data_IF_055861404033
#
_entry.id   IF_055861404033
#
_cell.length_a   1.000
_cell.length_b   1.000
_cell.length_c   1.000
_cell.angle_alpha   90.00
_cell.angle_beta   90.00
_cell.angle_gamma   90.00
#
_symmetry.space_group_name_H-M   'P 1'
#
loop_
_entity.id
_entity.type
_entity.pdbx_description
1 polymer ?
#
# COMPACT_ATOMS: atom_id res chain seq x y z
N UNK A 1 -17.24 47.07 24.40
CA UNK A 1 -18.44 46.09 25.18
C UNK A 1 -17.58 44.68 24.84
N UNK A 2 -16.98 43.61 25.62
CA UNK A 2 -16.17 42.50 25.37
C UNK A 2 -17.66 41.49 26.26
N UNK A 3 -17.85 40.18 25.37
CA UNK A 3 -18.97 39.31 25.78
C UNK A 3 -17.55 38.31 26.57
N UNK A 4 -17.66 38.14 27.05
CA UNK A 4 -17.25 36.80 27.98
C UNK A 4 -17.89 35.16 27.61
N UNK A 5 -17.24 34.32 26.67
CA UNK A 5 -17.94 32.71 26.48
C UNK A 5 -16.75 32.20 27.41
N UNK A 6 -17.70 31.54 28.55
CA UNK A 6 -17.16 30.79 29.83
C UNK A 6 -16.36 29.20 28.93
N UNK A 7 -14.97 28.96 29.36
CA UNK A 7 -14.44 27.57 29.27
C UNK A 7 -15.52 26.68 30.06
N UNK A 8 -15.83 25.63 29.65
CA UNK A 8 -16.42 24.21 30.62
C UNK A 8 -15.67 23.53 30.15
N UNK A 9 -15.09 23.43 31.20
CA UNK A 9 -14.01 22.25 31.47
C UNK A 9 -14.56 20.89 31.78
N UNK A 10 -14.64 19.87 30.46
CA UNK A 10 -15.18 18.19 30.89
C UNK A 10 -13.93 17.08 30.82
N UNK A 11 -13.45 17.50 32.41
CA UNK A 11 -12.73 16.09 32.92
C UNK A 11 -13.70 14.68 33.03
N UNK A 12 -13.59 14.36 31.80
CA UNK A 12 -13.75 12.35 31.92
C UNK A 12 -13.05 12.03 32.71
N UNK A 13 -13.84 11.44 34.28
CA UNK A 13 -13.52 10.80 35.23
C UNK A 13 -13.63 9.35 34.28
N UNK A 14 -12.66 8.64 34.07
CA UNK A 14 -12.98 7.22 34.35
C UNK A 14 -13.24 6.24 35.59
N UNK A 15 -14.02 6.16 36.30
CA UNK A 15 -14.75 5.77 37.22
C UNK A 15 -14.12 3.87 37.02
N UNK A 16 -13.08 3.76 37.24
CA UNK A 16 -12.55 2.17 37.70
C UNK A 16 -13.64 1.85 38.68
N UNK A 17 -14.52 0.94 38.43
CA UNK A 17 -15.31 0.13 39.70
C UNK A 17 -14.25 -1.17 40.38
N UNK A 18 -13.79 -0.66 41.46
CA UNK A 18 -12.84 -1.72 42.01
C UNK A 18 -14.32 -2.45 42.42
N UNK A 19 -14.08 -3.92 42.31
CA UNK A 19 -14.95 -4.76 43.21
C UNK A 19 -13.80 -5.16 44.51
N UNK A 20 -15.41 -5.02 45.43
CA UNK A 20 -14.99 -5.75 46.89
C UNK A 20 -14.46 -6.85 46.99
N UNK A 21 -13.76 -7.38 47.41
CA UNK A 21 -12.92 -8.25 47.84
C UNK A 21 -12.31 -7.99 49.18
N UNK A 22 -12.92 -8.06 50.54
CA UNK A 22 -13.17 -8.32 52.26
C UNK A 22 -12.08 -9.59 51.91
N UNK A 23 -11.00 -9.07 52.48
CA UNK A 23 -9.81 -9.57 52.70
C UNK A 23 -9.58 -9.45 54.33
N UNK A 24 -10.69 -10.74 55.21
CA UNK A 24 -10.53 -10.88 56.52
C UNK A 24 -9.33 -10.62 56.99
N UNK A 25 -8.97 -9.83 57.63
CA UNK A 25 -7.57 -9.49 58.32
C UNK A 25 -7.49 -10.72 59.53
N UNK A 26 -6.72 -11.41 59.62
CA UNK A 26 -6.48 -12.53 60.11
C UNK A 26 -5.07 -11.82 61.14
N UNK A 27 -5.58 -11.55 62.28
CA UNK A 27 -4.55 -10.78 63.73
C UNK A 27 -3.34 -11.50 63.37
N UNK A 28 -2.03 -10.68 63.61
CA UNK A 28 -1.02 -11.03 63.56
C UNK A 28 -0.66 -12.11 64.68
N UNK A 29 -1.47 -12.07 66.00
CA UNK A 29 -1.53 -12.77 66.99
C UNK A 29 -1.16 -14.39 66.57
N UNK A 30 -2.08 -14.84 65.56
CA UNK A 30 -2.16 -16.44 65.73
C UNK A 30 -0.84 -17.17 64.83
N UNK A 31 0.03 -15.87 64.03
CA UNK A 31 1.44 -16.35 63.54
C UNK A 31 2.34 -16.61 64.66
N UNK A 32 1.92 -16.12 66.11
CA UNK A 32 3.55 -16.22 66.37
C UNK A 32 2.96 -17.42 67.57
N UNK A 33 2.17 -18.33 67.59
CA UNK A 33 2.52 -19.51 67.89
C UNK A 33 3.05 -20.92 67.34
N UNK A 34 2.34 -20.77 66.20
CA UNK A 34 3.26 -21.95 65.09
C UNK A 34 4.49 -21.66 65.34
N UNK A 35 5.39 -20.48 65.62
CA UNK A 35 7.30 -20.51 65.25
C UNK A 35 7.33 -21.05 66.71
N UNK A 36 7.16 -21.17 68.05
CA UNK A 36 7.46 -21.41 69.54
C UNK A 36 7.35 -23.20 69.35
N UNK A 37 6.54 -24.32 68.59
CA UNK A 37 7.05 -25.23 68.44
C UNK A 37 8.15 -25.96 67.78
N UNK A 38 8.90 -25.52 66.65
CA UNK A 38 9.67 -25.79 66.03
C UNK A 38 11.22 -25.32 66.11
N UNK A 39 11.72 -24.58 67.78
CA UNK A 39 12.77 -24.79 68.26
C UNK A 39 13.63 -25.57 68.73
N UNK A 40 13.04 -26.95 69.07
CA UNK A 40 13.55 -27.65 70.07
C UNK A 40 13.74 -29.47 68.90
N UNK A 41 15.06 -28.83 67.94
CA UNK A 41 15.63 -30.21 67.29
C UNK A 41 16.59 -29.42 66.64
N UNK A 42 17.60 -28.58 66.87
CA UNK A 42 18.95 -28.56 65.92
C UNK A 42 19.29 -29.76 65.93
N UNK A 43 19.07 -30.42 64.28
CA UNK A 43 19.95 -30.91 63.70
C UNK A 43 21.31 -30.70 63.64
N UNK A 44 22.64 -31.22 64.17
CA UNK A 44 23.91 -31.10 63.88
C UNK A 44 24.28 -30.91 62.57
N UNK A 45 24.20 -29.31 61.90
CA UNK A 45 24.87 -29.50 60.74
C UNK A 45 26.04 -30.00 60.61
N UNK A 46 25.40 -31.25 59.74
CA UNK A 46 26.83 -32.08 58.73
C UNK A 46 27.25 -30.88 57.87
N UNK A 47 28.24 -30.18 58.14
CA UNK A 47 28.79 -29.55 57.03
C UNK A 47 29.07 -30.24 55.94
N UNK A 48 27.71 -30.15 54.72
CA UNK A 48 28.26 -30.43 53.69
C UNK A 48 28.70 -29.88 52.90
N UNK A 49 30.22 -30.49 52.88
CA UNK A 49 31.16 -29.00 52.01
C UNK A 49 31.10 -28.93 50.40
N UNK A 50 30.20 -29.74 49.91
CA UNK A 50 29.63 -29.45 49.03
C UNK A 50 28.37 -28.87 48.47
N UNK A 51 27.92 -28.41 49.49
CA UNK A 51 26.29 -27.77 49.34
C UNK A 51 26.68 -25.61 48.57
N UNK A 52 27.85 -25.17 49.42
CA UNK A 52 28.23 -24.19 48.66
C UNK A 52 28.75 -23.99 47.16
N UNK A 53 28.97 -24.80 46.87
CA UNK A 53 29.72 -24.77 45.60
C UNK A 53 28.34 -24.95 44.37
N UNK A 54 27.09 -26.12 44.64
CA UNK A 54 25.89 -25.79 44.40
C UNK A 54 25.00 -24.61 44.60
N UNK A 55 25.34 -24.15 45.58
CA UNK A 55 24.56 -22.44 45.81
C UNK A 55 25.30 -22.11 44.63
N UNK A 56 26.72 -21.12 44.62
CA UNK A 56 27.28 -21.07 43.54
C UNK A 56 26.98 -21.36 42.19
N UNK A 57 27.04 -22.93 41.95
CA UNK A 57 26.48 -22.86 40.70
C UNK A 57 25.45 -22.37 39.73
N UNK A 58 24.15 -22.75 41.15
CA UNK A 58 22.73 -22.56 41.24
C UNK A 58 22.71 -20.90 40.93
N UNK A 59 22.97 -19.84 41.45
CA UNK A 59 22.94 -18.78 41.41
C UNK A 59 23.56 -18.30 40.07
N UNK A 60 24.67 -18.65 39.96
CA UNK A 60 25.50 -18.43 38.09
C UNK A 60 24.96 -18.72 37.25
N UNK A 61 24.09 -19.81 37.63
CA UNK A 61 22.99 -20.36 36.11
C UNK A 61 22.12 -19.38 35.96
N UNK A 62 21.64 -18.91 37.24
CA UNK A 62 20.33 -18.15 37.06
C UNK A 62 20.41 -16.71 36.16
N UNK A 63 21.79 -15.91 36.95
CA UNK A 63 21.96 -14.73 36.46
C UNK A 63 23.02 -15.01 35.38
N UNK A 64 23.48 -15.96 34.41
CA UNK A 64 23.20 -16.45 33.26
C UNK A 64 22.40 -16.32 31.93
N UNK A 65 21.26 -16.85 32.79
CA UNK A 65 19.94 -17.02 32.32
C UNK A 65 19.27 -15.71 32.04
N UNK A 66 19.60 -14.76 33.42
CA UNK A 66 18.50 -13.58 33.58
C UNK A 66 19.88 -12.66 32.07
N UNK A 67 20.95 -12.69 32.11
CA UNK A 67 21.68 -12.16 31.43
C UNK A 67 21.63 -12.20 29.48
N UNK A 68 21.25 -13.63 29.32
CA UNK A 68 20.99 -13.88 28.29
C UNK A 68 19.61 -13.74 27.99
N UNK A 69 18.19 -14.07 28.59
CA UNK A 69 17.34 -13.14 28.37
C UNK A 69 16.71 -11.85 28.35
N UNK A 70 17.90 -10.73 29.11
CA UNK A 70 18.42 -9.75 28.52
C UNK A 70 18.72 -9.21 27.29
N UNK A 71 20.15 -9.96 27.38
CA UNK A 71 20.27 -9.26 25.85
C UNK A 71 19.51 -9.66 24.83
N UNK A 72 18.59 -11.35 24.62
CA UNK A 72 17.98 -10.35 23.32
C UNK A 72 16.73 -10.42 23.68
N UNK A 73 16.02 -9.76 24.35
CA UNK A 73 15.21 -8.52 24.63
C UNK A 73 15.85 -7.03 23.83
N UNK A 74 17.03 -6.86 24.27
CA UNK A 74 17.86 -6.02 23.85
C UNK A 74 18.17 -5.97 22.25
N UNK A 75 18.65 -7.14 21.83
CA UNK A 75 18.49 -7.28 20.21
C UNK A 75 17.05 -7.05 19.69
N UNK A 76 15.99 -7.77 20.03
CA UNK A 76 14.64 -7.78 19.38
C UNK A 76 14.52 -5.78 19.77
N UNK A 77 14.67 -5.36 20.36
CA UNK A 77 14.74 -4.02 20.87
C UNK A 77 15.26 -2.88 19.33
N UNK A 78 16.35 -3.60 19.23
CA UNK A 78 17.13 -2.65 18.47
C UNK A 78 17.17 -2.88 17.18
N UNK A 79 16.79 -3.92 16.69
CA UNK A 79 16.06 -4.40 15.43
C UNK A 79 14.93 -3.96 15.01
N UNK A 80 14.14 -3.98 15.62
CA UNK A 80 12.88 -3.27 15.62
C UNK A 80 12.80 -1.75 15.69
N UNK A 81 13.63 -0.79 16.41
CA UNK A 81 14.15 0.06 16.52
C UNK A 81 15.09 0.41 14.67
N UNK A 82 15.59 -0.29 14.45
CA UNK A 82 16.08 0.05 13.37
C UNK A 82 15.42 -0.23 11.94
N UNK A 83 14.58 -1.15 12.02
CA UNK A 83 13.75 -1.42 11.19
C UNK A 83 12.67 0.06 11.11
N UNK A 84 11.89 0.49 12.15
CA UNK A 84 11.38 1.48 12.10
C UNK A 84 11.87 2.81 11.86
N UNK A 85 13.30 3.32 11.98
CA UNK A 85 14.08 3.91 11.57
C UNK A 85 14.71 3.65 9.84
N UNK A 86 14.59 2.46 9.74
CA UNK A 86 14.89 2.29 7.84
C UNK A 86 13.28 2.58 7.03
N UNK A 87 12.01 2.32 7.81
CA UNK A 87 10.82 2.77 7.58
C UNK A 87 10.83 4.32 7.53
N UNK A 88 11.10 5.10 8.15
CA UNK A 88 11.36 6.41 8.44
C UNK A 88 12.10 7.18 6.67
N UNK A 89 13.15 6.52 7.21
CA UNK A 89 13.94 7.06 6.37
C UNK A 89 13.65 6.58 4.84
N UNK A 90 13.13 5.64 4.52
CA UNK A 90 12.41 5.43 3.07
C UNK A 90 11.34 5.73 2.87
N UNK A 91 10.55 6.67 3.73
CA UNK A 91 9.32 7.47 3.37
C UNK A 91 9.91 8.50 2.79
N UNK A 92 10.93 9.17 3.72
CA UNK A 92 11.59 10.98 2.84
C UNK A 92 12.22 10.59 1.94
N UNK A 93 12.97 9.20 1.73
CA UNK A 93 13.92 9.06 0.44
C UNK A 93 12.78 9.07 -0.96
N UNK A 94 11.43 7.97 -0.61
CA UNK A 94 10.47 7.80 -1.62
C UNK A 94 9.58 9.50 -2.00
N UNK A 95 9.60 10.00 -1.13
CA UNK A 95 8.78 11.15 -1.05
C UNK A 95 9.78 12.25 -2.04
N UNK A 96 10.83 12.67 -1.56
CA UNK A 96 11.88 13.48 -2.29
C UNK A 96 12.30 12.76 -3.96
N UNK A 97 11.67 11.22 -4.27
CA UNK A 97 12.16 10.82 -5.12
C UNK A 97 10.99 11.43 -6.29
N UNK A 98 9.52 11.18 -5.58
CA UNK A 98 8.09 11.68 -6.53
C UNK A 98 8.24 13.36 -6.65
N UNK A 99 9.16 14.15 -5.63
CA UNK A 99 8.93 15.52 -6.05
C UNK A 99 10.12 15.81 -7.36
N UNK A 100 11.07 14.81 -6.97
CA UNK A 100 12.47 14.73 -8.12
C UNK A 100 11.76 14.41 -9.33
N UNK A 101 11.17 13.61 -9.27
CA UNK A 101 10.67 13.08 -10.53
C UNK A 101 9.44 13.87 -11.16
N UNK A 102 8.55 14.86 -10.25
CA UNK A 102 7.82 15.16 -10.74
C UNK A 102 7.86 16.60 -11.21
N UNK A 103 9.38 17.71 -10.48
CA UNK A 103 10.30 18.47 -11.65
C UNK A 103 10.78 18.05 -12.96
N UNK A 104 11.35 17.03 -12.91
CA UNK A 104 12.39 16.38 -13.64
C UNK A 104 11.01 15.99 -15.05
N UNK A 105 10.10 15.84 -14.81
CA UNK A 105 8.94 15.28 -15.72
C UNK A 105 8.82 17.47 -16.46
N UNK A 106 8.33 17.71 -15.83
CA UNK A 106 7.73 18.75 -15.72
C UNK A 106 9.32 19.88 -16.47
N UNK A 107 10.59 19.75 -16.14
CA UNK A 107 11.46 20.28 -17.01
C UNK A 107 11.58 19.89 -17.95
N UNK A 108 11.35 18.58 -18.35
CA UNK A 108 11.42 17.54 -19.97
C UNK A 108 10.65 18.44 -20.94
N UNK A 109 9.28 18.77 -20.60
CA UNK A 109 8.94 19.39 -21.34
C UNK A 109 8.93 21.06 -21.81
N UNK A 110 10.38 21.54 -21.14
CA UNK A 110 10.57 23.05 -21.23
C UNK A 110 11.88 23.29 -21.57
N UNK A 111 13.41 22.38 -21.40
CA UNK A 111 14.38 22.15 -21.41
C UNK A 111 14.77 21.41 -22.28
N UNK A 112 15.84 21.30 -23.52
CA UNK A 112 16.21 20.58 -24.39
C UNK A 112 17.27 19.75 -23.93
N UNK A 113 17.80 20.00 -22.80
CA UNK A 113 19.23 19.26 -22.00
C UNK A 113 18.82 17.36 -22.35
N UNK A 114 19.92 16.59 -21.90
CA UNK A 114 19.95 15.22 -21.75
C UNK A 114 18.88 15.21 -20.41
N UNK A 115 17.76 14.60 -20.42
CA UNK A 115 16.74 14.22 -20.01
C UNK A 115 17.08 12.84 -19.40
N UNK A 116 16.90 12.75 -18.18
CA UNK A 116 16.68 11.54 -17.80
C UNK A 116 16.03 10.46 -17.91
N UNK A 117 14.36 11.14 -17.82
CA UNK A 117 13.03 11.09 -17.99
C UNK A 117 12.71 11.33 -19.11
N UNK A 118 12.68 10.38 -20.34
CA UNK A 118 11.98 10.23 -21.68
C UNK A 118 11.10 10.08 -21.70
N UNK A 119 10.78 11.08 -23.19
CA UNK A 119 8.85 10.93 -23.63
C UNK A 119 8.63 9.04 -23.66
N UNK A 120 7.67 8.96 -22.68
CA UNK A 120 6.80 7.51 -22.76
C UNK A 120 7.36 6.84 -21.71
N UNK A 121 8.75 7.11 -21.17
CA UNK A 121 9.45 6.27 -20.45
C UNK A 121 8.46 6.04 -18.89
N UNK A 122 8.23 4.29 -18.92
CA UNK A 122 7.49 4.43 -17.84
C UNK A 122 8.05 3.71 -16.40
N UNK A 123 9.08 4.38 -16.31
CA UNK A 123 10.03 4.28 -15.19
C UNK A 123 11.30 4.85 -14.92
N UNK A 124 11.92 5.63 -14.14
CA UNK A 124 12.91 6.14 -13.90
C UNK A 124 13.75 5.42 -12.23
N UNK A 125 15.09 5.22 -12.08
CA UNK A 125 15.77 4.70 -10.94
C UNK A 125 16.70 6.46 -10.58
N UNK A 126 16.90 6.38 -9.62
CA UNK A 126 17.28 7.47 -8.92
C UNK A 126 18.45 6.74 -7.74
N UNK A 127 19.54 7.36 -7.85
CA UNK A 127 20.66 6.79 -6.66
C UNK A 127 21.02 8.24 -5.91
N UNK A 128 20.38 8.00 -4.56
CA UNK A 128 21.17 9.13 -4.02
C UNK A 128 22.22 8.61 -2.72
N UNK A 129 22.90 9.11 -1.83
CA UNK A 129 23.40 8.86 -1.40
C UNK A 129 23.33 8.22 -0.21
N UNK A 130 22.06 8.55 0.69
CA UNK A 130 21.28 7.80 1.27
C UNK A 130 20.41 6.30 1.11
N UNK A 131 20.51 6.30 -0.26
CA UNK A 131 19.66 5.11 -0.98
C UNK A 131 19.35 5.08 -1.93
N UNK A 132 18.48 4.50 -2.78
CA UNK A 132 18.05 4.23 -4.34
C UNK A 132 16.55 4.27 -3.66
N UNK A 133 16.13 4.58 -5.41
CA UNK A 133 14.79 4.95 -5.62
C UNK A 133 14.17 4.32 -7.26
N UNK A 134 13.41 3.50 -6.78
CA UNK A 134 12.61 3.45 -8.22
C UNK A 134 11.31 3.96 -8.57
N UNK A 135 10.94 4.47 -9.24
CA UNK A 135 10.22 5.67 -9.79
C UNK A 135 9.21 5.00 -11.10
N UNK A 136 7.98 4.72 -10.92
CA UNK A 136 6.91 4.40 -11.55
C UNK A 136 6.23 6.08 -12.24
N UNK A 137 6.28 6.41 -13.19
CA UNK A 137 5.27 7.09 -14.12
C UNK A 137 4.43 6.41 -14.73
N UNK A 138 3.16 6.54 -14.22
CA UNK A 138 1.99 5.97 -14.79
C UNK A 138 0.56 7.15 -15.00
N UNK A 139 0.72 7.34 -16.22
CA UNK A 139 -0.04 8.66 -16.69
C UNK A 139 -1.81 7.41 -16.41
N UNK A 140 -2.38 8.96 -15.97
CA UNK A 140 -3.90 8.50 -15.79
C UNK A 140 -4.36 8.27 -17.08
N UNK A 141 -4.03 8.38 -17.93
CA UNK A 141 -4.68 7.52 -19.47
C UNK A 141 -4.17 6.46 -19.71
N UNK A 142 -3.30 5.65 -18.58
CA UNK A 142 -3.05 4.19 -18.91
C UNK A 142 -3.78 3.46 -18.57
N UNK A 143 -5.14 4.00 -17.88
CA UNK A 143 -6.44 4.02 -17.20
C UNK A 143 -7.53 4.13 -17.75
N UNK A 144 -8.90 3.56 -17.75
CA UNK A 144 -9.61 3.62 -17.51
C UNK A 144 -10.68 4.52 -17.06
N UNK A 145 -11.26 5.69 -17.54
CA UNK A 145 -12.26 6.28 -17.11
C UNK A 145 -12.95 6.12 -16.51
N UNK A 146 -13.60 5.33 -14.96
CA UNK A 146 -14.42 4.67 -14.57
C UNK A 146 -16.41 5.49 -14.57
N UNK A 147 -16.01 6.71 -14.68
CA UNK A 147 -16.64 7.81 -15.25
C UNK A 147 -18.00 7.58 -16.29
N UNK A 148 -17.25 6.85 -17.80
CA UNK A 148 -17.01 6.78 -18.94
C UNK A 148 -17.39 5.65 -19.80
N UNK A 149 -16.38 4.66 -19.15
CA UNK A 149 -15.79 3.23 -19.75
C UNK A 149 -17.25 2.17 -19.43
N UNK A 150 -17.42 2.35 -20.91
CA UNK A 150 -18.63 0.65 -20.84
C UNK A 150 -18.91 0.04 -20.12
N UNK A 151 -19.77 -0.61 -20.34
CA UNK A 151 -20.21 -1.72 -19.06
C UNK A 151 -19.60 -3.28 -19.72
N UNK A 152 -19.42 -3.47 -20.86
CA UNK A 152 -18.64 -4.42 -22.00
C UNK A 152 -16.95 -4.15 -21.55
N UNK A 153 -16.60 -3.32 -21.39
CA UNK A 153 -15.28 -3.20 -20.95
C UNK A 153 -14.86 -3.35 -19.62
N UNK A 154 -15.82 -2.80 -19.11
CA UNK A 154 -15.92 -2.79 -17.35
C UNK A 154 -15.72 -4.74 -17.10
N UNK A 155 -16.88 -5.30 -17.69
CA UNK A 155 -16.84 -6.61 -17.53
C UNK A 155 -15.63 -6.96 -18.25
N UNK A 156 -15.12 -7.21 -19.77
CA UNK A 156 -13.87 -7.83 -20.01
C UNK A 156 -12.55 -7.12 -19.15
N UNK A 157 -12.53 -6.04 -18.20
CA UNK A 157 -11.87 -5.71 -17.11
C UNK A 157 -11.39 -6.79 -15.75
N UNK A 158 -12.87 -6.76 -15.46
CA UNK A 158 -12.88 -7.56 -14.39
C UNK A 158 -13.05 -9.26 -14.81
N UNK A 159 -13.22 -9.78 -15.58
CA UNK A 159 -12.61 -10.79 -16.06
C UNK A 159 -11.56 -11.22 -16.61
N UNK A 160 -11.00 -9.96 -16.69
CA UNK A 160 -9.18 -10.05 -17.08
C UNK A 160 -8.50 -9.73 -15.74
N UNK A 161 -9.12 -9.89 -14.38
CA UNK A 161 -8.64 -9.45 -13.31
C UNK A 161 -8.88 -10.92 -12.10
N UNK A 162 -9.61 -11.80 -12.93
CA UNK A 162 -9.68 -13.05 -12.91
C UNK A 162 -11.26 -13.45 -12.05
N UNK A 163 -12.06 -12.18 -12.21
CA UNK A 163 -13.52 -12.93 -11.75
C UNK A 163 -14.24 -13.68 -12.48
N UNK A 164 -14.95 -14.16 -12.00
CA UNK A 164 -16.23 -15.50 -12.64
C UNK A 164 -16.74 -14.24 -13.90
N UNK A 165 -17.02 -15.03 -15.07
CA UNK A 165 -17.76 -14.29 -15.95
C UNK A 165 -19.25 -13.71 -15.75
N UNK A 166 -19.74 -14.11 -14.94
CA UNK A 166 -21.36 -13.80 -14.12
C UNK A 166 -21.04 -12.76 -12.57
N UNK A 167 -20.02 -13.22 -11.94
CA UNK A 167 -19.72 -11.96 -11.03
C UNK A 167 -19.41 -10.91 -11.83
N UNK A 168 -18.68 -11.19 -12.77
CA UNK A 168 -18.14 -9.76 -13.50
C UNK A 168 -19.16 -8.92 -14.28
N UNK A 169 -20.07 -9.92 -14.55
CA UNK A 169 -21.40 -8.82 -15.21
C UNK A 169 -22.36 -7.68 -14.17
N UNK A 170 -22.48 -8.68 -12.87
CA UNK A 170 -23.00 -8.04 -12.20
C UNK A 170 -22.09 -7.39 -11.26
N UNK A 171 -20.78 -7.28 -11.09
CA UNK A 171 -19.66 -5.94 -10.58
C UNK A 171 -19.77 -4.80 -11.98
N UNK A 172 -19.99 -4.94 -13.16
CA UNK A 172 -19.81 -4.04 -13.74
C UNK A 172 -21.75 -3.45 -14.35
N UNK A 173 -22.52 -3.93 -13.40
CA UNK A 173 -23.73 -3.23 -14.10
C UNK A 173 -23.77 -2.37 -12.04
N UNK A 174 -23.18 -3.05 -11.27
CA UNK A 174 -23.13 -2.26 -10.36
C UNK A 174 -22.33 -0.69 -10.01
N UNK A 175 -20.73 -0.55 -10.71
CA UNK A 175 -20.39 0.65 -10.97
C UNK A 175 -21.39 1.21 -11.54
N UNK A 176 -21.70 0.73 -12.75
CA UNK A 176 -22.36 1.48 -13.94
C UNK A 176 -23.79 2.17 -12.88
N UNK A 177 -24.76 1.58 -12.67
CA UNK A 177 -25.36 1.77 -11.02
C UNK A 177 -25.13 2.59 -10.72
N UNK A 178 -23.75 2.82 -9.73
CA UNK A 178 -23.32 3.79 -8.43
C UNK A 178 -23.01 4.66 -9.45
N UNK A 179 -22.55 5.40 -10.42
CA UNK A 179 -21.96 6.32 -11.25
C UNK A 179 -23.28 6.97 -12.03
N UNK A 180 -24.07 6.30 -12.25
CA UNK A 180 -25.22 6.70 -12.76
C UNK A 180 -26.34 7.48 -12.45
N UNK A 181 -26.46 7.16 -10.82
CA UNK A 181 -26.90 7.98 -10.15
C UNK A 181 -28.72 7.09 -9.83
N UNK A 182 -28.75 6.03 -10.56
CA UNK A 182 -29.85 5.15 -10.25
C UNK A 182 -29.84 4.85 -8.90
N UNK A 183 -30.54 5.41 -8.31
CA UNK A 183 -31.29 5.14 -7.29
C UNK A 183 -32.08 3.79 -7.46
N UNK A 184 -31.73 2.59 -8.08
CA UNK A 184 -31.66 0.61 -7.82
C UNK A 184 -32.47 1.06 -6.71
N UNK A 185 -33.74 0.71 -6.84
CA UNK A 185 -34.80 0.62 -5.63
C UNK A 185 -34.26 -0.11 -5.08
N UNK A 186 -33.60 -0.24 -3.91
CA UNK A 186 -33.26 -1.38 -2.51
C UNK A 186 -34.66 -1.55 -1.68
N UNK A 187 -35.94 -2.15 -2.32
CA UNK A 187 -36.87 -2.22 -1.74
C UNK A 187 -36.62 -1.93 -0.16
N UNK A 188 -37.05 -1.13 0.57
CA UNK A 188 -37.49 -1.65 2.04
C UNK A 188 -37.44 -0.55 2.92
N UNK A 189 -36.65 0.69 2.86
CA UNK A 189 -35.89 1.47 3.54
C UNK A 189 -36.52 2.80 3.20
N UNK A 190 -37.46 3.37 4.10
CA UNK A 190 -37.92 5.19 3.68
C UNK A 190 -36.24 5.58 4.32
N UNK A 191 -35.52 5.73 4.43
CA UNK A 191 -34.50 6.92 4.30
C UNK A 191 -35.24 7.91 3.64
N UNK A 192 -35.19 9.09 4.42
CA UNK A 192 -35.24 10.66 3.24
C UNK A 192 -34.22 10.63 2.55
N UNK A 193 -34.64 10.11 1.57
CA UNK A 193 -33.65 10.13 0.29
C UNK A 193 -33.09 11.38 -0.52
N UNK A 194 -32.67 12.24 -0.03
CA UNK A 194 -32.34 13.89 -0.88
C UNK A 194 -32.31 12.95 -2.07
N UNK A 195 -32.90 13.57 -3.55
CA UNK A 195 -32.33 13.16 -4.69
C UNK A 195 -31.09 13.13 -5.10
N UNK A 196 -30.10 11.67 -4.64
CA UNK A 196 -28.43 11.86 -4.98
C UNK A 196 -28.69 12.13 -6.44
N UNK A 197 -28.25 13.42 -7.08
CA UNK A 197 -28.15 13.93 -8.65
C UNK A 197 -27.39 12.79 -9.02
N UNK A 198 -27.33 12.10 -9.94
CA UNK A 198 -26.55 11.35 -10.48
C UNK A 198 -25.08 12.25 -10.56
N UNK A 199 -24.64 11.73 -9.81
CA UNK A 199 -23.10 12.20 -9.46
C UNK A 199 -21.92 11.34 -9.89
N UNK A 200 -21.18 11.77 -10.81
CA UNK A 200 -19.65 10.92 -11.32
C UNK A 200 -19.00 10.88 -9.96
N UNK A 201 -18.68 9.45 -9.68
CA UNK A 201 -17.30 8.77 -9.19
C UNK A 201 -16.49 10.14 -8.97
N UNK A 202 -16.12 10.73 -7.83
CA UNK A 202 -15.31 11.98 -7.06
C UNK A 202 -14.10 11.01 -7.09
N UNK A 203 -13.80 9.98 -6.08
CA UNK A 203 -12.59 9.10 -5.78
C UNK A 203 -13.09 7.93 -6.54
N UNK A 204 -11.93 7.12 -6.88
CA UNK A 204 -11.55 5.15 -6.90
C UNK A 204 -11.90 4.60 -6.32
N UNK A 205 -12.03 5.14 -4.76
CA UNK A 205 -12.36 4.00 -3.47
C UNK A 205 -13.68 4.06 -3.09
N UNK A 206 -14.78 5.18 -4.03
CA UNK A 206 -16.11 4.79 -4.01
C UNK A 206 -16.62 3.83 -4.34
N UNK A 207 -15.75 3.22 -5.33
CA UNK A 207 -16.00 1.73 -5.77
C UNK A 207 -16.08 0.58 -4.68
N UNK A 208 -15.27 0.78 -3.45
CA UNK A 208 -15.34 -0.01 -2.50
C UNK A 208 -16.84 -0.49 -1.31
N UNK A 209 -17.92 0.89 -2.14
CA UNK A 209 -19.65 0.44 -1.69
C UNK A 209 -20.40 0.08 -2.75
N UNK A 210 -19.71 -0.34 -3.45
CA UNK A 210 -20.37 -1.02 -4.89
C UNK A 210 -20.33 -2.75 -4.30
N UNK A 211 -22.13 -3.44 -4.24
CA UNK A 211 -21.94 -4.49 -3.71
C UNK A 211 -21.09 -5.78 -4.59
N UNK A 212 -20.29 -6.75 -3.33
CA UNK A 212 -19.49 -7.43 -4.72
C UNK A 212 -17.99 -7.11 -4.92
N UNK A 213 -18.14 -5.66 -4.93
CA UNK A 213 -16.13 -5.58 -5.00
C UNK A 213 -15.71 -5.72 -3.31
N UNK A 214 -14.68 -6.56 -3.70
CA UNK A 214 -14.18 -7.02 -2.08
C UNK A 214 -12.57 -6.14 -2.40
N UNK A 215 -11.70 -6.05 -1.28
CA UNK A 215 -10.73 -5.59 -1.09
C UNK A 215 -9.55 -6.17 -1.87
N UNK A 216 -9.73 -7.21 -2.40
CA UNK A 216 -8.95 -8.18 -3.32
C UNK A 216 -9.37 -8.12 -4.85
N UNK A 217 -10.05 -8.06 -5.10
CA UNK A 217 -10.61 -6.93 -5.89
C UNK A 217 -10.27 -5.87 -6.53
N UNK A 218 -10.35 -5.02 -5.40
CA UNK A 218 -9.72 -3.20 -5.95
C UNK A 218 -8.43 -3.05 -5.64
N UNK A 219 -8.05 -3.54 -4.43
CA UNK A 219 -6.31 -3.59 -4.18
C UNK A 219 -5.45 -4.55 -5.30
N UNK A 220 -5.98 -5.37 -5.67
CA UNK A 220 -5.78 -6.88 -6.04
C UNK A 220 -4.87 -7.83 -5.40
N UNK A 221 -4.41 -8.42 -5.75
CA UNK A 221 -4.20 -10.06 -4.04
C UNK A 221 -2.84 -10.81 -5.11
N UNK A 222 -2.52 -11.65 -3.99
CA UNK A 222 -1.20 -12.93 -4.42
C UNK A 222 -2.03 -13.93 -4.71
N UNK A 223 -1.24 -13.97 -6.24
CA UNK A 223 -1.79 -15.47 -6.60
C UNK A 223 -1.01 -16.53 -6.33
N UNK A 224 -0.75 -18.26 -6.41
CA UNK A 224 0.11 -19.02 -7.03
C UNK A 224 0.02 -18.74 -8.41
N UNK A 225 1.68 -18.97 -8.52
CA UNK A 225 1.96 -19.18 -10.25
C UNK A 225 1.21 -20.21 -10.65
N UNK A 226 1.21 -20.21 -11.64
CA UNK A 226 0.60 -21.78 -12.39
C UNK A 226 1.92 -22.78 -12.84
N UNK A 227 3.11 -22.13 -13.31
CA UNK A 227 4.00 -23.09 -12.97
C UNK A 227 4.77 -23.19 -11.81
N UNK A 228 4.85 -24.65 -11.37
CA UNK A 228 5.78 -25.36 -9.98
C UNK A 228 7.13 -24.86 -10.63
N UNK A 229 7.68 -24.02 -9.30
CA UNK A 229 8.94 -23.28 -9.50
C UNK A 229 9.65 -24.98 -8.74
N UNK A 230 10.38 -25.75 -9.42
CA UNK A 230 11.30 -26.56 -8.69
C UNK A 230 11.70 -26.52 -7.40
N UNK A 231 11.67 -25.68 -6.93
CA UNK A 231 12.17 -25.48 -5.16
C UNK A 231 11.08 -26.00 -4.43
N UNK A 232 9.60 -26.32 -4.87
CA UNK A 232 8.98 -27.40 -4.04
C UNK A 232 8.33 -25.74 -3.16
N UNK A 233 8.32 -24.64 -3.10
CA UNK A 233 8.25 -23.37 -2.45
C UNK A 233 7.32 -22.67 -3.71
N UNK A 234 5.81 -22.55 -3.15
CA UNK A 234 4.38 -21.81 -4.00
C UNK A 234 5.28 -20.52 -4.55
N UNK A 235 5.26 -19.83 -5.76
CA UNK A 235 5.77 -18.26 -6.26
C UNK A 235 4.59 -17.65 -6.37
N UNK A 236 4.41 -16.74 -5.05
CA UNK A 236 3.41 -16.21 -5.67
C UNK A 236 3.42 -15.22 -6.74
N UNK A 237 2.67 -14.35 -7.81
CA UNK A 237 2.23 -13.60 -8.35
C UNK A 237 1.15 -12.76 -8.08
N UNK A 238 1.75 -11.51 -8.07
CA UNK A 238 0.64 -10.48 -7.80
C UNK A 238 -0.11 -10.11 -8.76
N UNK A 239 -1.78 -10.17 -8.41
CA UNK A 239 -2.72 -9.90 -9.68
C UNK A 239 -3.18 -8.70 -8.90
N UNK A 240 -2.89 -7.57 -10.61
CA UNK A 240 -3.40 -6.22 -10.36
C UNK A 240 -5.05 -6.62 -9.45
N UNK A 241 -5.46 -4.77 -9.38
CA UNK A 241 -6.68 -4.24 -8.71
C UNK A 241 -7.04 -3.35 -9.85
N UNK A 242 -8.67 -3.29 -9.38
CA UNK A 242 -9.53 -2.04 -10.11
C UNK A 242 -8.49 -0.86 -9.68
N UNK A 243 -8.12 -0.78 -8.86
CA UNK A 243 -7.20 0.65 -8.53
C UNK A 243 -6.27 1.37 -9.44
N UNK A 244 -5.67 0.12 -10.49
CA UNK A 244 -4.64 0.25 -11.00
C UNK A 244 -4.90 0.63 -12.37
N UNK A 245 -6.57 -0.21 -12.78
CA UNK A 245 -7.07 -0.71 -13.90
C UNK A 245 -7.22 1.02 -14.12
N UNK A 246 -8.27 1.53 -13.03
CA UNK A 246 -9.49 2.23 -13.31
C UNK A 246 -9.17 3.71 -12.18
N UNK A 247 -9.21 4.83 -12.96
CA UNK A 247 -9.56 6.24 -12.62
C UNK A 247 -10.68 7.17 -12.58
N UNK A 248 -10.49 7.74 -12.13
CA UNK A 248 -11.72 9.06 -12.01
C UNK A 248 -11.12 10.31 -12.76
N UNK A 249 -10.04 10.52 -13.86
CA UNK A 249 -9.20 11.33 -14.63
C UNK A 249 -8.51 10.15 -15.49
N UNK A 250 -9.06 9.30 -16.07
CA UNK A 250 -8.33 8.05 -17.00
C UNK A 250 -9.23 8.35 -18.53
N UNK A 251 -8.86 7.16 -19.11
CA UNK A 251 -8.77 7.83 -20.61
C UNK A 251 -9.96 7.72 -20.73
N UNK A 252 -10.86 8.58 -21.43
CA UNK A 252 -11.99 8.76 -22.47
C UNK A 252 -12.42 8.01 -23.58
N UNK A 253 -11.31 6.38 -23.16
CA UNK A 253 -11.65 5.24 -24.56
C UNK A 253 -10.14 5.36 -25.41
N UNK A 254 -9.11 6.25 -25.22
CA UNK A 254 -7.84 6.04 -26.15
C UNK A 254 -6.74 5.52 -24.48
N UNK A 255 -6.18 5.03 -24.90
CA UNK A 255 -5.29 4.08 -23.35
C UNK A 255 -3.41 3.80 -23.99
N UNK A 256 -3.07 5.00 -23.28
CA UNK A 256 -1.81 4.69 -23.45
C UNK A 256 -1.23 3.70 -23.47
N UNK A 257 -0.20 2.69 -24.28
CA UNK A 257 -0.16 1.58 -24.83
C UNK A 257 1.71 1.42 -24.03
N UNK A 258 2.29 1.98 -23.81
CA UNK A 258 3.50 2.05 -22.73
C UNK A 258 3.51 1.80 -21.32
N UNK A 259 2.21 2.30 -20.71
CA UNK A 259 2.08 2.04 -19.33
C UNK A 259 0.72 1.19 -18.25
N UNK A 260 0.05 1.03 -19.65
CA UNK A 260 -1.19 0.51 -19.58
C UNK A 260 -1.12 -0.76 -19.12
N UNK A 261 -1.86 -0.95 -17.88
CA UNK A 261 -1.94 -2.90 -17.38
C UNK A 261 -2.32 -4.10 -18.57
N UNK A 262 -1.74 -5.18 -18.68
CA UNK A 262 -2.37 -6.13 -19.20
C UNK A 262 -4.05 -6.10 -19.29
N UNK A 263 -4.52 -5.79 -18.40
CA UNK A 263 -6.05 -6.39 -17.64
C UNK A 263 -6.58 -4.94 -18.35
N UNK A 264 -5.90 -4.00 -18.37
CA UNK A 264 -6.65 -2.40 -19.17
C UNK A 264 -6.68 -3.10 -20.95
N UNK A 265 -5.55 -3.32 -21.47
CA UNK A 265 -5.67 -3.76 -22.67
C UNK A 265 -6.23 -4.62 -23.24
N UNK A 266 -6.66 -5.85 -22.53
CA UNK A 266 -7.70 -6.79 -22.80
C UNK A 266 -9.18 -6.24 -22.92
N UNK A 267 -9.16 -5.18 -21.60
CA UNK A 267 -10.52 -4.82 -21.80
C UNK A 267 -10.90 -3.63 -22.96
N UNK A 268 -9.69 -3.22 -23.62
CA UNK A 268 -10.13 -2.41 -24.82
C UNK A 268 -10.46 -3.20 -26.20
N UNK A 269 -9.91 -4.57 -25.98
CA UNK A 269 -10.07 -5.81 -27.09
C UNK A 269 -8.82 -5.96 -27.51
N UNK A 270 -7.76 -5.69 -27.43
CA UNK A 270 -6.57 -6.44 -27.49
C UNK A 270 -6.80 -7.57 -27.36
N UNK A 271 -6.33 -8.82 -28.67
CA UNK A 271 -6.02 -9.86 -28.56
C UNK A 271 -4.90 -10.46 -27.14
N UNK A 272 -4.78 -11.58 -26.71
CA UNK A 272 -3.65 -11.99 -25.91
C UNK A 272 -2.26 -12.19 -26.50
N UNK A 273 -2.59 -12.34 -27.94
CA UNK A 273 -1.16 -12.34 -28.45
C UNK A 273 -0.67 -11.01 -28.77
N UNK A 274 -1.61 -10.11 -28.95
CA UNK A 274 -1.17 -8.71 -29.13
C UNK A 274 -0.81 -8.12 -28.30
N UNK A 275 -1.49 -8.47 -26.78
CA UNK A 275 -0.58 -8.04 -25.89
C UNK A 275 0.46 -8.25 -25.69
N UNK A 276 0.79 -10.02 -25.90
CA UNK A 276 2.37 -9.96 -25.04
C UNK A 276 3.33 -9.32 -26.22
N UNK A 277 3.08 -9.57 -27.36
CA UNK A 277 3.81 -8.64 -28.41
C UNK A 277 4.13 -7.01 -28.10
N UNK A 278 3.14 -6.36 -27.37
CA UNK A 278 3.27 -5.20 -27.41
C UNK A 278 4.00 -5.41 -25.11
N UNK A 279 3.73 -5.82 -25.05
CA UNK A 279 4.66 -5.90 -22.98
C UNK A 279 5.97 -6.36 -23.77
N UNK A 280 6.34 -7.02 -24.45
CA UNK A 280 7.40 -7.55 -24.94
C UNK A 280 8.78 -6.10 -25.38
N UNK A 281 7.97 -5.63 -26.48
CA UNK A 281 8.28 -3.95 -27.24
C UNK A 281 8.35 -3.38 -26.04
N UNK A 282 7.23 -3.04 -25.21
CA UNK A 282 7.82 -2.07 -24.60
C UNK A 282 8.85 -2.16 -23.31
N UNK A 283 9.20 -3.41 -22.84
CA UNK A 283 10.21 -3.72 -22.06
C UNK A 283 11.93 -3.42 -22.43
N UNK A 284 11.79 -3.35 -24.02
CA UNK A 284 13.12 -3.66 -24.42
C UNK A 284 13.55 -1.78 -24.90
N UNK A 285 12.26 -0.96 -25.24
CA UNK A 285 12.44 0.59 -25.76
C UNK A 285 10.76 0.80 -25.54
N UNK A 286 10.19 2.13 -24.83
CA UNK A 286 9.26 2.73 -25.25
C UNK A 286 9.10 2.68 -26.38
N UNK A 287 7.36 2.73 -26.47
CA UNK A 287 6.86 2.65 -28.11
C UNK A 287 6.87 3.99 -28.52
N UNK A 288 6.69 4.30 -29.78
CA UNK A 288 7.12 5.71 -30.47
C UNK A 288 5.59 5.56 -31.70
N UNK A 289 5.53 6.40 -31.65
CA UNK A 289 4.33 6.29 -33.05
C UNK A 289 4.84 5.49 -33.96
N UNK A 290 5.57 5.47 -34.85
CA UNK A 290 6.14 4.98 -35.86
C UNK A 290 6.05 3.41 -35.34
N UNK A 291 6.91 2.61 -34.36
CA UNK A 291 6.52 1.45 -33.59
C UNK A 291 4.90 1.17 -33.66
N UNK A 292 4.60 1.56 -32.45
CA UNK A 292 3.08 1.44 -32.66
C UNK A 292 2.74 1.42 -33.76
N UNK A 293 2.65 2.62 -35.14
CA UNK A 293 1.94 1.96 -36.54
C UNK A 293 2.33 0.33 -36.90
N UNK A 294 3.63 0.24 -36.88
CA UNK A 294 3.92 -1.12 -37.06
C UNK A 294 3.23 -2.35 -36.33
N UNK A 295 3.00 -2.23 -35.30
CA UNK A 295 2.32 -3.16 -34.43
C UNK A 295 0.74 -3.26 -34.32
N UNK A 296 -0.19 -2.29 -34.77
CA UNK A 296 -1.29 -2.01 -35.34
C UNK A 296 -2.05 -3.14 -36.01
N UNK A 297 -1.85 -4.06 -36.97
CA UNK A 297 -2.39 -4.62 -37.55
C UNK A 297 -1.99 -6.30 -36.94
N UNK A 298 -1.35 -6.33 -36.24
CA UNK A 298 -1.21 -7.82 -35.01
C UNK A 298 -1.84 -7.20 -33.67
N UNK A 299 -2.32 -5.96 -33.56
CA UNK A 299 -3.14 -6.01 -31.95
C UNK A 299 -4.56 -5.92 -32.09
N UNK A 300 -4.85 -6.61 -33.34
CA UNK A 300 -6.68 -6.25 -33.85
C UNK A 300 -7.47 -5.17 -33.52
N UNK A 301 -9.00 -5.59 -33.02
CA UNK A 301 -9.81 -4.17 -33.22
C UNK A 301 -9.26 -3.53 -31.88
N UNK A 302 -8.82 -3.87 -31.07
CA UNK A 302 -8.82 -3.01 -29.76
C UNK A 302 -7.29 -1.60 -29.89
N UNK A 303 -6.69 -2.29 -30.93
CA UNK A 303 -5.21 -1.38 -31.67
C UNK A 303 -6.05 0.05 -31.62
N UNK A 304 -6.84 0.25 -32.32
CA UNK A 304 -7.64 1.89 -32.57
C UNK A 304 -7.82 2.45 -31.19
N UNK A 305 -8.24 1.60 -29.96
CA UNK A 305 -8.04 3.05 -28.86
C UNK A 305 -6.63 2.73 -28.32
N UNK A 306 -5.35 2.59 -28.90
CA UNK A 306 -4.43 3.03 -28.65
C UNK A 306 -3.73 4.38 -28.82
N UNK A 307 -3.06 4.83 -27.41
CA UNK A 307 -2.55 6.77 -28.13
C UNK A 307 -1.52 6.60 -27.29
N UNK A 308 -0.30 7.36 -27.67
CA UNK A 308 0.64 7.44 -26.66
C UNK A 308 0.65 8.88 -25.83
N UNK A 309 1.46 9.32 -24.96
CA UNK A 309 1.25 10.39 -23.98
C UNK A 309 -0.05 10.88 -23.92
N UNK A 310 -0.06 12.30 -23.90
CA UNK A 310 -1.56 12.72 -23.19
C UNK A 310 -1.83 12.99 -22.39
N UNK A 311 -1.17 12.77 -20.92
CA UNK A 311 -2.30 12.88 -19.65
C UNK A 311 -1.01 14.05 -19.09
N UNK A 312 -2.34 15.35 -18.88
CA UNK A 312 -1.56 16.43 -17.47
C UNK A 312 -1.75 15.82 -16.52
N UNK A 313 -2.03 14.26 -15.83
CA UNK A 313 -2.14 13.91 -14.74
C UNK A 313 -1.52 12.25 -14.99
N UNK A 314 -0.69 12.44 -14.17
CA UNK A 314 0.47 11.10 -13.40
C UNK A 314 0.29 11.27 -12.43
N UNK A 315 0.83 9.94 -12.20
CA UNK A 315 0.13 9.17 -10.41
C UNK A 315 2.24 8.53 -10.70
N UNK A 316 2.82 9.64 -9.96
CA UNK A 316 4.24 8.78 -9.65
C UNK A 316 4.08 8.27 -8.16
N UNK A 317 4.68 6.87 -8.46
CA UNK A 317 4.77 6.08 -7.21
C UNK A 317 6.31 5.51 -7.13
N UNK A 318 6.67 6.13 -6.45
CA UNK A 318 8.33 5.82 -5.59
C UNK A 318 8.49 4.41 -4.73
N UNK A 319 9.33 3.45 -5.24
CA UNK A 319 9.77 2.70 -4.44
C UNK A 319 11.33 2.87 -4.02
N UNK A 320 11.53 3.13 -2.37
CA UNK A 320 12.69 3.21 -2.25
C UNK A 320 13.49 2.21 -1.18
N UNK A 321 14.42 2.22 -1.12
CA UNK A 321 15.45 1.16 -0.10
C UNK A 321 16.64 2.45 0.59
N UNK A 322 16.60 2.29 1.72
CA UNK A 322 18.04 3.23 2.33
C UNK A 322 19.23 2.37 2.11
N UNK A 323 20.23 3.26 2.14
CA UNK A 323 22.04 2.48 2.44
C UNK A 323 22.00 2.45 4.19
N UNK A 324 22.30 1.13 4.23
CA UNK A 324 23.08 1.19 5.34
C UNK A 324 24.08 1.40 6.08
N UNK A 325 25.05 1.44 6.87
CA UNK A 325 26.37 1.95 7.11
C UNK A 325 27.04 1.02 6.81
N UNK A 326 26.93 -0.27 6.53
CA UNK A 326 27.54 -0.81 5.83
C UNK A 326 27.64 -1.00 4.33
N UNK A 327 26.66 0.03 3.78
CA UNK A 327 27.00 0.45 2.73
C UNK A 327 26.06 -0.22 1.44
N UNK A 328 25.18 -1.72 2.45
CA UNK A 328 24.39 -2.58 1.43
C UNK A 328 23.06 -2.07 1.44
N UNK A 329 22.09 -1.92 0.59
CA UNK A 329 20.77 -1.91 0.46
C UNK A 329 19.70 -2.56 1.66
N UNK A 330 19.00 -1.89 2.48
CA UNK A 330 17.85 -2.14 3.34
C UNK A 330 17.08 -3.23 2.66
N UNK A 331 16.75 -4.42 3.73
CA UNK A 331 15.81 -5.00 2.97
C UNK A 331 13.97 -4.39 2.98
N UNK A 332 14.35 -3.86 3.96
CA UNK A 332 12.72 -2.87 4.16
C UNK A 332 12.46 -1.64 2.31
N UNK A 333 11.46 -1.96 2.29
CA UNK A 333 11.00 -1.38 1.05
C UNK A 333 10.12 -0.49 1.85
N UNK A 334 10.14 1.11 1.17
CA UNK A 334 8.62 2.32 1.36
C UNK A 334 8.63 2.62 -0.02
N UNK A 335 6.85 2.30 -0.41
CA UNK A 335 6.37 2.88 -1.49
C UNK A 335 5.92 4.10 -0.67
N UNK A 336 5.14 5.37 -1.57
CA UNK A 336 4.68 6.43 -1.35
C UNK A 336 4.62 6.78 -2.80
N UNK A 337 3.74 7.66 -3.21
CA UNK A 337 2.93 7.72 -4.86
C UNK A 337 2.53 9.18 -4.44
N UNK A 338 2.43 9.81 -5.48
CA UNK A 338 1.45 11.33 -5.47
C UNK A 338 0.67 10.93 -7.06
N UNK A 339 -0.20 11.32 -6.74
CA UNK A 339 -1.30 12.02 -8.19
C UNK A 339 -0.51 13.56 -8.29
N UNK A 340 -0.38 13.90 -9.80
CA UNK A 340 0.35 15.29 -10.20
C UNK A 340 -0.41 15.82 -11.36
N UNK A 341 -0.65 16.86 -11.46
CA UNK A 341 -1.08 17.54 -12.50
C UNK A 341 -0.33 18.44 -12.98
N UNK A 342 0.50 18.50 -14.18
CA UNK A 342 0.84 19.42 -15.11
C UNK A 342 0.49 20.27 -15.60
N UNK A 343 0.69 21.46 -15.80
CA UNK A 343 0.00 22.64 -16.24
C UNK A 343 1.31 22.95 -17.26
N UNK A 344 0.75 24.09 -18.12
CA UNK A 344 2.11 24.27 -19.19
C UNK A 344 1.96 25.76 -18.56
N UNK A 345 3.82 25.56 -18.05
CA UNK A 345 4.52 26.64 -18.07
C UNK A 345 4.21 28.32 -18.62
N UNK A 346 4.24 29.60 -17.82
CA UNK A 346 3.91 30.43 -17.85
C UNK A 346 2.33 30.61 -18.23
N UNK A 347 1.69 29.98 -17.85
CA UNK A 347 0.10 30.04 -17.99
C UNK A 347 -0.40 29.63 -16.04
N UNK A 348 0.17 29.06 -15.61
CA UNK A 348 -0.15 28.64 -14.43
C UNK A 348 1.27 28.37 -13.22
N UNK A 349 1.33 29.54 -12.26
CA UNK A 349 1.99 29.18 -11.04
C UNK A 349 1.99 28.83 -9.76
N UNK A 350 2.41 27.34 -9.03
CA UNK A 350 3.40 26.62 -9.77
C UNK A 350 2.73 25.97 -10.83
N UNK A 351 3.46 25.34 -12.19
CA UNK A 351 3.03 24.12 -12.72
C UNK A 351 2.44 23.09 -12.84
N UNK A 352 3.27 22.93 -11.47
CA UNK A 352 2.78 21.25 -11.20
C UNK A 352 2.36 21.58 -9.73
N UNK A 353 0.76 20.75 -9.43
CA UNK A 353 0.20 20.51 -8.58
C UNK A 353 0.11 19.49 -7.91
N UNK A 354 0.35 18.98 -6.54
CA UNK A 354 -0.15 17.56 -6.15
C UNK A 354 -1.23 17.22 -5.76
N UNK A 355 -2.03 16.58 -6.07
CA UNK A 355 -3.61 16.55 -6.37
C UNK A 355 -3.95 15.96 -4.68
N UNK A 356 -3.02 15.18 -4.86
CA UNK A 356 -3.40 13.78 -3.91
C UNK A 356 -2.10 12.83 -3.50
N UNK A 357 -1.50 12.89 -2.32
CA UNK A 357 -0.62 11.72 -1.71
C UNK A 357 -1.01 10.80 -1.13
N UNK A 358 -0.30 9.10 -1.47
CA UNK A 358 -1.07 7.93 -0.81
C UNK A 358 0.86 7.88 -0.51
N UNK A 359 0.51 7.96 1.14
CA UNK A 359 1.58 7.17 1.87
C UNK A 359 2.21 5.85 2.63
N UNK A 360 0.89 4.96 1.76
CA UNK A 360 0.91 4.24 1.90
C UNK A 360 0.51 3.04 0.42
N UNK A 361 0.90 2.85 -0.35
CA UNK A 361 0.80 2.82 -1.58
C UNK A 361 1.15 1.04 -1.75
N UNK A 362 0.52 -0.14 -2.55
CA UNK A 362 0.78 -1.16 -2.53
C UNK A 362 2.55 -1.39 -3.35
N UNK A 363 3.23 -1.85 -2.24
CA UNK A 363 4.85 -2.23 -2.93
C UNK A 363 4.27 -3.13 -4.24
N UNK A 364 4.95 -3.34 -5.05
CA UNK A 364 5.36 -4.82 -5.69
C UNK A 364 6.54 -4.71 -5.26
#
# INVERSE_FOLDING_TARGET
MPTRIDEEDRSLTVAARMGDTSIRARTVRERLRVWRVFSRQAPRARTTRGSALLMVLWISAALAAIAFSLANTVRGETDRTSTVLDEVRGYYLATGAVERAAVETQWAVNYQGERKIKEGSAWVDYTFPSGVAHVELIPETAKLDVNTVTPERLMRLVTALGVEPVAATQLAQGIVARRGGGGGALSGSPVPSFPGHAASLQEIEELLSVSGITPEIFYGTYVPAQEPSGSGEPRLMRRTGLVECLSVFGSQGQVDPNTADPAVLAAIGLTPDGIQILLQQRQTEPLNTARLGQLMPMLGLGGQFLRLGGSSIVTIRATARVRLANGQLSDVKRTVAAQVKFMSAGAYDPPVHFLRWYDTTWSY
#
